data_IF_698113795905
#
_entry.id   IF_698113795905
#
_cell.length_a   1.000
_cell.length_b   1.000
_cell.length_c   1.000
_cell.angle_alpha   90.00
_cell.angle_beta   90.00
_cell.angle_gamma   90.00
#
_symmetry.space_group_name_H-M   'P 1'
#
loop_
_entity.id
_entity.type
_entity.pdbx_description
1 polymer ?
#
# COMPACT_ATOMS: atom_id res chain seq x y z
N UNK A 1 18.21 -1.29 -23.27
CA UNK A 1 17.53 -1.83 -23.93
C UNK A 1 16.45 -1.03 -24.51
N UNK A 2 16.83 -1.92 -26.27
CA UNK A 2 16.18 -1.35 -27.16
C UNK A 2 14.78 -1.77 -27.64
N UNK A 3 13.74 -0.60 -27.51
CA UNK A 3 12.51 -1.35 -27.95
C UNK A 3 12.16 -2.94 -28.49
N UNK A 4 12.96 -3.07 -29.38
CA UNK A 4 12.85 -4.47 -29.84
C UNK A 4 12.83 -5.74 -28.58
N UNK A 5 13.78 -5.48 -28.39
CA UNK A 5 13.90 -6.40 -26.74
C UNK A 5 12.92 -6.43 -25.95
N UNK A 6 12.19 -5.22 -25.36
CA UNK A 6 11.05 -4.79 -24.35
C UNK A 6 9.91 -5.67 -25.14
N UNK A 7 9.24 -5.57 -26.49
CA UNK A 7 8.31 -6.48 -27.16
C UNK A 7 8.20 -7.81 -27.19
N UNK A 8 9.70 -8.06 -27.07
CA UNK A 8 9.83 -9.49 -27.32
C UNK A 8 9.36 -10.87 -26.07
N UNK A 9 10.18 -9.79 -24.93
CA UNK A 9 9.61 -9.88 -23.53
C UNK A 9 8.73 -9.75 -23.02
N UNK A 10 7.81 -9.40 -23.42
CA UNK A 10 6.02 -9.35 -23.25
C UNK A 10 5.40 -10.15 -24.20
N UNK A 11 5.93 -10.46 -25.31
CA UNK A 11 4.56 -11.30 -26.44
C UNK A 11 5.24 -12.56 -25.38
N UNK A 12 6.05 -12.96 -25.04
CA UNK A 12 7.15 -14.11 -24.09
C UNK A 12 6.08 -14.53 -22.91
N UNK A 13 5.35 -12.99 -22.57
CA UNK A 13 4.29 -13.42 -21.10
C UNK A 13 5.16 -12.50 -19.75
N UNK A 14 6.11 -12.25 -19.89
CA UNK A 14 7.38 -11.72 -18.94
C UNK A 14 6.78 -10.45 -18.43
N UNK A 15 6.22 -10.27 -17.83
CA UNK A 15 6.06 -9.02 -17.30
C UNK A 15 6.71 -8.29 -16.75
N UNK A 16 7.89 -7.77 -17.72
CA UNK A 16 8.93 -7.06 -17.08
C UNK A 16 8.83 -5.69 -16.30
N UNK A 17 7.61 -5.13 -16.28
CA UNK A 17 7.11 -4.28 -15.89
C UNK A 17 7.33 -4.20 -14.26
N UNK A 18 6.97 -5.21 -13.72
CA UNK A 18 6.75 -5.40 -12.20
C UNK A 18 8.38 -5.47 -11.89
N UNK A 19 9.40 -6.19 -12.60
CA UNK A 19 10.76 -6.63 -12.26
C UNK A 19 11.57 -5.37 -12.73
N UNK A 20 11.34 -4.50 -13.56
CA UNK A 20 11.56 -2.89 -13.45
C UNK A 20 11.46 -2.00 -12.31
N UNK A 21 9.96 -1.95 -11.80
CA UNK A 21 9.82 -1.64 -10.86
C UNK A 21 9.97 -2.28 -9.74
N UNK A 22 10.61 -3.77 -9.52
CA UNK A 22 11.16 -3.77 -7.70
C UNK A 22 12.39 -3.71 -8.21
N UNK A 23 13.49 -3.81 -9.23
CA UNK A 23 14.61 -2.95 -9.35
C UNK A 23 14.84 -1.71 -9.21
N UNK A 24 13.89 -1.13 -9.66
CA UNK A 24 14.21 0.53 -8.86
C UNK A 24 14.14 0.85 -7.86
N UNK A 25 12.98 0.12 -7.36
CA UNK A 25 12.74 0.17 -5.62
C UNK A 25 14.25 -0.37 -4.97
N UNK A 26 14.73 -1.38 -5.11
CA UNK A 26 15.56 -1.68 -4.98
C UNK A 26 17.08 -1.04 -5.26
N UNK A 27 17.27 -0.27 -6.09
CA UNK A 27 18.26 0.62 -7.01
C UNK A 27 18.34 1.46 -6.17
N UNK A 28 16.83 2.39 -5.69
CA UNK A 28 16.93 3.09 -4.19
C UNK A 28 17.01 3.12 -3.26
N UNK A 29 18.60 2.36 -2.64
CA UNK A 29 18.84 2.14 -1.48
C UNK A 29 19.07 3.45 -0.65
N UNK A 30 18.55 2.68 0.30
CA UNK A 30 17.78 3.45 1.89
C UNK A 30 17.29 4.43 1.54
N UNK A 31 15.91 3.95 1.77
CA UNK A 31 14.58 4.52 2.08
C UNK A 31 15.04 4.05 4.25
N UNK A 32 15.50 4.34 5.21
CA UNK A 32 15.06 3.76 6.19
C UNK A 32 13.68 3.82 5.89
N UNK A 33 12.77 2.42 6.18
CA UNK A 33 11.87 2.04 6.61
C UNK A 33 11.18 2.55 7.69
N UNK A 34 9.93 3.16 8.00
CA UNK A 34 9.74 3.79 9.68
C UNK A 34 10.16 2.49 10.91
N UNK A 35 10.25 1.27 10.75
CA UNK A 35 10.69 -0.01 11.32
C UNK A 35 12.32 0.08 11.70
N UNK A 36 13.14 0.49 10.68
CA UNK A 36 14.32 0.65 10.56
C UNK A 36 14.50 2.33 11.53
N UNK A 37 14.36 3.12 11.09
CA UNK A 37 14.61 4.30 11.59
C UNK A 37 14.18 4.43 13.14
N UNK A 38 13.13 3.56 13.80
CA UNK A 38 13.00 3.17 14.85
C UNK A 38 13.99 2.44 15.86
N UNK A 39 14.40 1.42 15.12
CA UNK A 39 15.39 0.34 15.67
C UNK A 39 16.75 0.85 15.89
N UNK A 40 16.95 2.24 14.95
CA UNK A 40 18.62 2.71 15.22
C UNK A 40 17.95 3.78 16.60
N UNK A 41 17.18 4.32 16.15
CA UNK A 41 16.93 5.80 17.13
C UNK A 41 16.94 4.87 18.39
N UNK A 42 16.05 3.79 18.84
CA UNK A 42 15.38 3.31 20.25
C UNK A 42 16.29 2.39 20.64
N UNK A 43 17.30 1.59 19.84
CA UNK A 43 17.80 0.69 19.85
C UNK A 43 16.80 -1.05 20.15
N UNK A 44 15.91 -0.90 19.56
CA UNK A 44 15.09 -2.08 19.93
C UNK A 44 14.88 -2.59 18.62
N UNK A 45 14.26 -4.42 19.14
CA UNK A 45 13.91 -5.16 18.15
C UNK A 45 13.20 -4.98 17.22
N UNK A 46 13.29 -5.60 16.31
CA UNK A 46 12.40 -5.48 14.85
C UNK A 46 11.30 -5.82 15.36
N UNK A 47 10.69 -6.53 16.24
CA UNK A 47 9.32 -6.44 16.27
C UNK A 47 8.99 -5.84 17.54
N UNK A 48 9.66 -5.45 18.21
CA UNK A 48 9.20 -4.08 19.30
C UNK A 48 8.94 -2.80 18.06
N UNK A 49 9.97 -2.36 17.35
CA UNK A 49 9.61 -1.28 16.31
C UNK A 49 8.45 -1.82 15.19
N UNK A 50 8.13 -2.88 15.11
CA UNK A 50 6.54 -3.42 13.87
C UNK A 50 5.37 -3.06 15.21
N UNK A 51 5.95 -3.77 16.23
CA UNK A 51 4.68 -3.45 17.09
C UNK A 51 4.63 -1.87 17.69
N UNK A 52 5.26 -1.37 17.48
CA UNK A 52 5.19 0.33 18.01
C UNK A 52 4.70 1.08 16.40
N UNK A 53 5.37 0.73 15.51
CA UNK A 53 4.65 1.30 13.99
C UNK A 53 3.21 1.04 13.95
N UNK A 54 2.37 -0.33 14.50
CA UNK A 54 0.91 -1.06 14.24
C UNK A 54 0.50 0.53 15.35
N UNK A 55 0.75 0.34 17.01
CA UNK A 55 0.34 1.38 17.57
C UNK A 55 -0.10 2.96 17.10
N UNK A 56 0.85 3.19 16.63
CA UNK A 56 0.91 4.45 15.75
C UNK A 56 0.04 4.44 14.88
N UNK A 57 -0.17 3.39 13.52
CA UNK A 57 -1.10 3.52 12.86
C UNK A 57 -2.58 3.29 13.75
N UNK A 58 -2.73 2.55 14.67
CA UNK A 58 -3.78 2.42 15.49
C UNK A 58 -4.39 3.64 16.01
N UNK A 59 -3.41 4.40 16.58
CA UNK A 59 -3.81 5.45 17.48
C UNK A 59 -4.42 6.53 16.49
N UNK A 60 -3.40 6.72 15.27
CA UNK A 60 -3.72 8.11 13.88
C UNK A 60 -4.91 7.50 13.74
N UNK A 61 -5.55 5.82 12.81
CA UNK A 61 -6.96 5.57 12.88
C UNK A 61 -7.83 6.23 13.85
N UNK A 62 -7.80 6.25 15.19
CA UNK A 62 -8.15 6.48 16.56
C UNK A 62 -8.53 8.26 16.41
N UNK A 63 -7.31 9.02 15.63
CA UNK A 63 -7.67 10.54 15.86
C UNK A 63 -8.67 10.83 14.00
N UNK A 64 -8.49 10.47 13.16
CA UNK A 64 -8.86 10.51 12.00
C UNK A 64 -10.16 10.48 12.23
N UNK A 65 -10.73 9.35 12.76
CA UNK A 65 -12.20 8.89 13.20
C UNK A 65 -13.21 10.12 14.02
N UNK A 66 -12.29 10.61 14.72
CA UNK A 66 -13.09 11.67 15.90
C UNK A 66 -12.70 12.76 14.71
N UNK A 67 -11.85 13.73 14.51
CA UNK A 67 -11.42 14.75 13.87
C UNK A 67 -12.63 14.75 12.27
N UNK A 68 -12.69 13.23 11.63
CA UNK A 68 -13.44 13.14 10.51
C UNK A 68 -14.90 14.19 11.06
N UNK A 69 -15.32 13.88 12.11
CA UNK A 69 -16.98 14.50 12.79
C UNK A 69 -16.68 15.83 13.09
N UNK A 70 -16.12 16.03 13.76
CA UNK A 70 -15.24 17.54 14.64
C UNK A 70 -14.84 18.54 14.13
N UNK A 71 -13.86 18.20 12.82
CA UNK A 71 -13.52 19.04 12.29
C UNK A 71 -13.75 19.75 11.21
N UNK A 72 -14.36 20.68 10.69
CA UNK A 72 -14.89 21.56 10.03
C UNK A 72 -14.08 22.61 8.99
N UNK A 73 -12.69 22.99 9.30
CA UNK A 73 -11.76 23.44 8.92
C UNK A 73 -12.05 23.16 7.26
N UNK A 74 -12.19 21.84 6.98
CA UNK A 74 -11.84 21.16 5.74
C UNK A 74 -13.59 20.91 5.29
N UNK A 75 -13.82 20.76 3.93
CA UNK A 75 -14.93 20.13 3.12
C UNK A 75 -15.47 18.25 3.51
N UNK A 76 -16.60 18.65 3.33
CA UNK A 76 -16.98 17.15 3.78
C UNK A 76 -15.75 16.66 2.64
N UNK A 77 -16.29 16.81 1.32
CA UNK A 77 -15.74 15.95 0.42
C UNK A 77 -14.12 15.56 0.48
N UNK A 78 -13.44 16.77 1.11
CA UNK A 78 -11.74 16.43 0.97
C UNK A 78 -11.79 15.45 2.45
N UNK A 79 -12.36 15.32 3.65
CA UNK A 79 -12.67 14.91 4.63
C UNK A 79 -12.35 13.46 4.26
N UNK A 80 -13.89 12.81 3.50
CA UNK A 80 -14.09 11.63 3.06
C UNK A 80 -13.28 11.13 2.08
N UNK A 81 -12.73 12.18 1.08
CA UNK A 81 -11.36 11.58 0.26
C UNK A 81 -10.68 10.96 0.59
N UNK A 82 -10.25 11.74 1.97
CA UNK A 82 -8.91 11.42 2.57
C UNK A 82 -9.16 9.92 3.65
N UNK A 83 -10.46 9.82 4.34
CA UNK A 83 -10.84 8.47 4.86
C UNK A 83 -10.24 7.62 3.43
N UNK A 84 -11.09 7.54 2.74
CA UNK A 84 -11.31 6.45 1.46
C UNK A 84 -9.31 5.94 1.55
N UNK A 85 -8.63 7.03 1.26
CA UNK A 85 -7.55 6.78 0.82
C UNK A 85 -6.71 5.83 1.87
N UNK A 86 -6.89 6.30 3.51
CA UNK A 86 -6.69 5.71 3.82
C UNK A 86 -7.09 4.01 4.67
N UNK A 87 -7.87 3.93 3.90
CA UNK A 87 -8.67 3.01 4.02
C UNK A 87 -8.23 1.66 2.87
N UNK A 88 -8.24 2.35 1.31
CA UNK A 88 -7.41 1.93 0.29
C UNK A 88 -5.82 1.25 0.68
N UNK A 89 -4.91 2.34 1.56
CA UNK A 89 -3.56 2.62 1.78
C UNK A 89 -3.90 0.50 2.99
N UNK A 90 -4.89 0.86 3.90
CA UNK A 90 -4.66 -0.18 4.66
C UNK A 90 -5.24 -1.69 4.16
N UNK A 91 -6.26 -1.34 3.30
CA UNK A 91 -7.01 -2.68 2.30
C UNK A 91 -5.98 -3.35 1.61
N UNK A 92 -4.83 -2.76 0.66
CA UNK A 92 -3.56 -3.05 0.19
C UNK A 92 -2.36 -3.46 0.66
N UNK A 93 -2.03 -2.93 1.87
CA UNK A 93 -1.11 -3.45 2.93
C UNK A 93 -1.24 -4.03 4.26
N UNK A 94 -2.25 -4.36 4.77
CA UNK A 94 -2.37 -4.96 5.91
C UNK A 94 -2.10 -6.47 6.19
N UNK A 95 -1.99 -7.16 5.19
CA UNK A 95 -1.27 -8.28 5.12
C UNK A 95 -0.03 -8.90 4.06
N UNK A 96 0.62 -7.03 3.74
CA UNK A 96 1.87 -7.03 2.76
C UNK A 96 2.12 -6.16 2.17
N UNK A 97 2.86 -6.65 1.00
CA UNK A 97 2.88 -5.36 -0.61
C UNK A 97 1.91 -5.76 -1.51
N UNK A 98 0.96 -5.83 -1.28
CA UNK A 98 -0.58 -5.85 -2.18
C UNK A 98 -0.83 -5.13 -3.21
N UNK A 99 0.19 -4.10 -3.18
CA UNK A 99 0.39 -3.07 -4.44
C UNK A 99 1.53 -3.83 -5.45
N UNK A 100 2.38 -3.64 -4.78
CA UNK A 100 4.11 -4.03 -5.12
C UNK A 100 3.87 -5.71 -5.62
N UNK A 101 3.33 -6.12 -5.21
CA UNK A 101 3.39 -7.61 -5.12
C UNK A 101 2.35 -8.41 -4.73
N UNK A 102 1.23 -8.35 -5.87
CA UNK A 102 -0.78 -8.69 -5.01
C UNK A 102 -0.80 -9.71 -5.14
N UNK A 103 -0.68 -10.29 -3.88
CA UNK A 103 -1.27 -12.03 -3.40
C UNK A 103 -2.79 -12.09 -4.22
N UNK A 104 -3.24 -13.46 -4.27
CA UNK A 104 -4.42 -13.95 -4.58
C UNK A 104 -5.40 -13.35 -3.90
N UNK A 105 -5.75 -13.36 -2.67
CA UNK A 105 -6.75 -12.32 -2.08
C UNK A 105 -6.95 -10.92 -2.63
N UNK A 106 -5.74 -9.83 -2.72
CA UNK A 106 -5.80 -8.65 -3.46
C UNK A 106 -6.17 -8.88 -4.81
N UNK A 107 -6.02 -9.83 -5.52
CA UNK A 107 -6.77 -10.01 -6.79
C UNK A 107 -7.93 -10.28 -7.21
N UNK A 108 -8.15 -11.20 -6.62
CA UNK A 108 -9.42 -11.91 -6.31
C UNK A 108 -10.45 -10.57 -6.17
N UNK A 109 -10.15 -9.84 -4.70
CA UNK A 109 -11.13 -8.43 -4.65
C UNK A 109 -11.33 -7.40 -6.01
N UNK A 110 -9.82 -7.04 -6.25
CA UNK A 110 -9.93 -6.47 -7.68
C UNK A 110 -10.58 -6.58 -8.82
N UNK A 111 -11.05 -7.97 -9.39
CA UNK A 111 -11.67 -8.62 -9.88
C UNK A 111 -13.50 -8.65 -9.52
N UNK A 112 -13.31 -8.99 -8.69
CA UNK A 112 -15.00 -8.65 -8.04
C UNK A 112 -15.29 -7.23 -7.76
N UNK A 113 -14.52 -6.26 -7.32
CA UNK A 113 -15.08 -5.17 -7.88
C UNK A 113 -15.21 -4.31 -9.02
N UNK A 114 -14.22 -4.31 -9.90
CA UNK A 114 -14.15 -3.70 -11.14
C UNK A 114 -14.76 -4.86 -12.07
N UNK A 115 -14.65 -6.25 -12.10
CA UNK A 115 -14.81 -7.20 -13.50
C UNK A 115 -16.21 -7.85 -13.40
N UNK A 116 -16.60 -8.37 -12.07
CA UNK A 116 -17.60 -9.00 -11.99
C UNK A 116 -18.81 -8.20 -11.57
N UNK A 117 -19.63 -8.36 -12.52
CA UNK A 117 -21.33 -7.85 -12.09
C UNK A 117 -21.70 -8.36 -10.96
N UNK A 118 -22.31 -7.86 -10.32
CA UNK A 118 -23.47 -8.24 -8.83
C UNK A 118 -24.42 -8.70 -9.85
N UNK A 119 -24.58 -10.26 -9.47
CA UNK A 119 -26.24 -10.37 -10.15
C UNK A 119 -27.29 -9.90 -9.67
N UNK A 120 -28.26 -9.28 -10.41
CA UNK A 120 -29.74 -9.27 -10.44
C UNK A 120 -30.34 -10.27 -10.20
N UNK A 121 -30.97 -10.56 -8.90
CA UNK A 121 -32.02 -11.53 -9.05
C UNK A 121 -32.82 -11.10 -9.93
#
# INVERSE_FOLDING_TARGET
>A
MNELAYDILIEQGFSIISHIRKQDEIKKGDYLKSIQCYMHESRSSEEDARNYIKDLIDLTWKKMNRDILRDRSFSKDFRRTSMNLARIVQCMYQHGDGFGIPDRETKDRILSLFFEPIPLS
#
